data_IF_761689817024
#
_entry.id   IF_761689817024
#
_cell.length_a   1.000
_cell.length_b   1.000
_cell.length_c   1.000
_cell.angle_alpha   90.00
_cell.angle_beta   90.00
_cell.angle_gamma   90.00
#
_symmetry.space_group_name_H-M   'P 1'
#
loop_
_entity.id
_entity.type
_entity.pdbx_description
1 polymer ?
#
# COMPACT_ATOMS: atom_id res chain seq x y z
N UNK A 1 0.91 29.14 6.09
CA UNK A 1 1.98 28.06 6.26
C UNK A 1 2.47 27.42 7.90
N UNK A 2 2.42 25.96 7.82
CA UNK A 2 2.36 25.37 9.55
C UNK A 2 4.35 25.67 9.59
N UNK A 3 4.46 26.62 10.86
CA UNK A 3 5.74 26.08 11.07
C UNK A 3 6.51 24.35 11.74
N UNK A 4 7.32 24.50 11.37
CA UNK A 4 7.32 22.96 11.55
C UNK A 4 8.74 23.13 12.72
N UNK A 5 9.84 23.30 11.88
CA UNK A 5 11.44 23.05 12.48
C UNK A 5 12.27 24.22 12.04
N UNK A 6 12.74 25.28 12.68
CA UNK A 6 13.90 25.32 11.98
C UNK A 6 13.45 27.10 10.92
N UNK A 7 14.07 27.58 10.20
CA UNK A 7 13.81 28.46 9.42
C UNK A 7 13.29 28.64 7.88
N UNK A 8 12.03 28.67 7.60
CA UNK A 8 11.66 28.58 6.37
C UNK A 8 11.71 29.01 5.27
N UNK A 9 12.21 28.30 4.07
CA UNK A 9 13.17 29.11 2.68
C UNK A 9 12.36 29.16 1.74
N UNK A 10 12.08 30.66 1.48
CA UNK A 10 11.41 31.46 0.94
C UNK A 10 11.51 31.08 -0.84
N UNK A 11 10.55 30.32 -1.12
CA UNK A 11 10.50 29.42 -2.36
C UNK A 11 10.06 30.56 -3.46
N UNK A 12 9.81 31.94 -2.98
CA UNK A 12 9.63 32.79 -4.44
C UNK A 12 11.26 33.90 -4.46
N UNK A 13 11.78 33.26 -3.30
CA UNK A 13 13.84 34.04 -3.99
C UNK A 13 13.87 33.02 -5.08
N UNK A 14 14.38 33.84 -6.11
CA UNK A 14 15.06 33.00 -7.37
C UNK A 14 16.29 32.84 -6.62
N UNK A 15 17.17 32.97 -5.63
CA UNK A 15 18.50 32.40 -5.54
C UNK A 15 18.19 31.30 -5.07
N UNK A 16 17.34 30.93 -4.17
CA UNK A 16 17.17 29.94 -3.49
C UNK A 16 16.73 28.83 -4.21
N UNK A 17 15.87 29.02 -4.99
CA UNK A 17 15.22 28.03 -6.47
C UNK A 17 16.23 27.94 -7.30
N UNK A 18 17.29 28.38 -7.64
CA UNK A 18 18.18 28.40 -8.46
C UNK A 18 19.42 27.07 -7.66
N UNK A 19 19.91 27.57 -6.77
CA UNK A 19 20.34 26.59 -5.52
C UNK A 19 20.17 25.73 -5.09
N UNK A 20 18.71 25.61 -5.54
CA UNK A 20 17.96 23.93 -5.26
C UNK A 20 18.05 23.25 -6.59
N UNK A 21 17.76 24.71 -7.41
CA UNK A 21 18.00 23.57 -9.11
C UNK A 21 19.46 23.17 -8.94
N UNK A 22 20.30 23.91 -8.98
CA UNK A 22 22.33 23.11 -9.05
C UNK A 22 22.28 22.15 -8.00
N UNK A 23 21.89 21.86 -6.61
CA UNK A 23 22.04 20.76 -5.99
C UNK A 23 20.94 19.52 -6.22
N UNK A 24 19.93 19.76 -6.74
CA UNK A 24 19.41 18.80 -7.03
C UNK A 24 20.03 17.93 -8.81
N UNK A 25 20.69 18.51 -9.68
CA UNK A 25 21.56 18.29 -10.42
C UNK A 25 22.91 17.44 -9.86
N UNK A 26 23.28 18.39 -9.32
CA UNK A 26 24.90 17.81 -8.42
C UNK A 26 24.52 16.22 -7.58
N UNK A 27 23.21 16.55 -6.52
CA UNK A 27 22.73 15.40 -6.35
C UNK A 27 22.63 13.82 -7.04
N UNK A 28 21.98 14.06 -7.95
CA UNK A 28 21.45 13.54 -8.71
C UNK A 28 23.09 12.57 -9.30
N UNK A 29 23.90 13.87 -10.02
CA UNK A 29 25.36 13.01 -10.16
C UNK A 29 26.34 12.61 -9.11
N UNK A 30 25.56 12.63 -7.99
CA UNK A 30 26.76 12.36 -6.83
C UNK A 30 26.58 11.05 -6.40
N UNK A 31 25.16 10.79 -6.43
CA UNK A 31 24.41 9.62 -6.27
C UNK A 31 23.81 8.27 -6.61
N UNK A 32 23.78 8.95 -8.28
CA UNK A 32 23.30 7.68 -9.09
C UNK A 32 21.75 7.30 -9.25
N UNK A 33 20.91 7.94 -8.21
CA UNK A 33 19.64 7.73 -7.76
C UNK A 33 18.40 8.19 -9.07
N UNK A 34 17.47 6.81 -9.31
CA UNK A 34 16.32 7.12 -10.06
C UNK A 34 15.81 7.90 -9.91
N UNK A 35 14.92 8.22 -8.82
CA UNK A 35 13.89 8.82 -8.14
C UNK A 35 14.07 9.65 -6.67
N UNK A 36 13.42 10.13 -6.51
CA UNK A 36 13.09 11.08 -5.15
C UNK A 36 12.08 10.58 -4.35
N UNK A 37 12.13 10.24 -2.56
CA UNK A 37 11.43 10.42 -1.75
C UNK A 37 11.51 12.03 -1.14
N UNK A 38 9.87 12.55 -1.58
CA UNK A 38 10.16 14.21 -0.81
C UNK A 38 9.64 14.51 0.57
N UNK A 39 9.98 15.09 1.24
CA UNK A 39 9.88 14.73 2.74
C UNK A 39 8.90 16.11 2.54
N UNK A 40 7.94 16.19 3.63
CA UNK A 40 6.74 16.91 4.40
C UNK A 40 6.37 18.06 3.24
N UNK A 41 6.05 17.50 2.32
CA UNK A 41 5.33 18.49 0.85
C UNK A 41 4.41 19.27 1.13
N UNK A 42 3.58 18.85 2.09
CA UNK A 42 2.39 20.35 2.35
C UNK A 42 3.39 21.34 2.72
N UNK A 43 4.43 21.41 3.22
CA UNK A 43 5.22 22.70 3.81
C UNK A 43 6.01 23.80 2.71
N UNK A 44 6.19 22.84 1.42
CA UNK A 44 6.61 23.52 0.57
C UNK A 44 5.85 23.33 -0.63
N UNK A 45 5.94 24.77 -1.25
CA UNK A 45 4.71 25.62 -2.71
C UNK A 45 4.55 24.36 -3.85
N UNK A 46 3.23 24.39 -4.01
CA UNK A 46 3.54 22.95 -4.99
C UNK A 46 3.94 23.09 -6.24
N UNK A 47 4.02 24.58 -6.60
CA UNK A 47 4.94 24.69 -7.91
C UNK A 47 6.02 25.11 -8.29
N UNK A 48 6.76 24.93 -6.95
CA UNK A 48 7.97 24.70 -6.61
C UNK A 48 8.58 23.50 -7.54
N UNK A 49 8.10 22.26 -6.86
CA UNK A 49 8.36 20.51 -7.02
C UNK A 49 8.05 20.59 -8.75
N UNK A 50 6.86 20.68 -9.14
CA UNK A 50 6.31 20.95 -10.70
C UNK A 50 7.77 21.67 -11.68
N UNK A 51 8.43 22.81 -11.17
CA UNK A 51 9.15 23.44 -11.46
C UNK A 51 10.60 22.23 -11.53
N UNK A 52 10.71 22.21 -10.75
CA UNK A 52 12.64 21.47 -9.98
C UNK A 52 12.16 20.01 -10.72
N UNK A 53 11.21 18.78 -10.42
CA UNK A 53 10.83 17.79 -10.76
C UNK A 53 11.26 17.66 -12.51
N UNK A 54 10.59 19.03 -13.45
CA UNK A 54 10.27 18.95 -14.45
C UNK A 54 11.56 19.52 -15.25
N UNK A 55 12.27 20.38 -14.61
CA UNK A 55 13.61 20.73 -15.30
C UNK A 55 15.05 19.28 -14.83
N UNK A 56 14.78 19.22 -13.50
CA UNK A 56 15.99 17.87 -13.60
C UNK A 56 15.43 16.51 -14.30
N UNK A 57 13.81 16.29 -14.46
CA UNK A 57 13.64 15.62 -16.15
C UNK A 57 14.28 16.02 -17.38
N UNK A 58 14.45 17.22 -17.64
CA UNK A 58 14.47 17.52 -18.87
C UNK A 58 16.29 17.61 -18.94
N UNK A 59 16.97 18.26 -17.97
CA UNK A 59 18.15 17.77 -17.77
C UNK A 59 18.84 16.76 -17.88
N UNK A 60 18.41 15.71 -17.26
CA UNK A 60 19.34 14.46 -17.30
C UNK A 60 18.26 13.40 -18.12
N UNK A 61 17.45 14.09 -18.72
CA UNK A 61 16.25 12.46 -20.02
C UNK A 61 15.99 11.48 -19.31
N UNK A 62 15.80 11.59 -17.46
CA UNK A 62 15.53 10.55 -17.34
C UNK A 62 13.73 10.69 -16.38
N UNK A 63 13.18 9.15 -16.43
CA UNK A 63 12.10 9.89 -15.82
C UNK A 63 12.14 10.35 -14.45
N UNK A 64 12.84 9.84 -13.76
CA UNK A 64 12.76 10.48 -12.04
C UNK A 64 11.24 10.37 -11.58
N UNK A 65 11.09 8.98 -11.07
CA UNK A 65 9.66 9.10 -10.71
C UNK A 65 10.19 9.58 -9.02
N UNK A 66 8.87 10.33 -8.47
CA UNK A 66 8.79 10.97 -7.25
C UNK A 66 7.65 10.37 -6.19
N UNK A 67 7.84 10.11 -5.03
CA UNK A 67 6.48 9.83 -3.83
C UNK A 67 7.43 11.11 -2.75
N UNK A 68 5.75 11.88 -2.79
CA UNK A 68 5.53 12.86 -1.73
C UNK A 68 5.21 12.44 -0.44
N UNK A 69 5.45 13.08 0.63
CA UNK A 69 4.82 12.66 2.10
C UNK A 69 3.85 14.13 2.16
N UNK A 70 2.52 13.96 1.83
CA UNK A 70 1.47 14.84 2.45
C UNK A 70 0.75 14.41 3.93
N UNK A 71 1.25 14.77 4.84
CA UNK A 71 0.65 13.90 6.04
C UNK A 71 -0.75 14.50 5.99
N UNK A 72 -1.35 14.10 6.01
CA UNK A 72 -2.73 14.34 5.92
C UNK A 72 -4.16 13.49 5.62
N UNK A 73 -4.64 12.97 6.60
CA UNK A 73 -6.31 11.88 6.41
C UNK A 73 -7.11 12.76 5.37
N UNK A 74 -7.16 13.83 5.25
CA UNK A 74 -8.04 14.15 4.50
C UNK A 74 -7.28 13.96 3.10
N UNK A 75 -8.43 13.12 2.51
CA UNK A 75 -8.01 13.06 0.75
C UNK A 75 -8.34 14.15 -0.09
N UNK A 76 -9.47 14.66 -0.08
CA UNK A 76 -9.45 16.30 -0.80
C UNK A 76 -7.91 16.79 -0.46
N UNK A 77 -7.40 16.98 0.40
CA UNK A 77 -5.95 17.90 0.57
C UNK A 77 -5.16 17.34 -0.40
N UNK A 78 -4.84 15.97 -0.35
CA UNK A 78 -3.78 15.02 -1.36
C UNK A 78 -3.83 15.40 -2.52
N UNK A 79 -5.28 15.30 -2.72
CA UNK A 79 -5.73 15.18 -4.38
C UNK A 79 -5.98 16.91 -4.78
N UNK A 80 -6.07 17.81 -3.91
CA UNK A 80 -5.69 18.96 -4.26
C UNK A 80 -4.44 19.44 -4.86
N UNK A 81 -3.31 19.01 -3.57
CA UNK A 81 -1.74 18.79 -4.01
C UNK A 81 -1.32 18.68 -5.07
N UNK A 82 -1.75 17.20 -5.53
CA UNK A 82 -1.49 16.60 -6.60
C UNK A 82 -1.93 17.23 -8.24
N UNK A 83 -2.52 17.55 -8.17
CA UNK A 83 -3.79 18.67 -9.14
C UNK A 83 -2.43 20.37 -9.42
N UNK A 84 -2.50 20.50 -8.16
CA UNK A 84 -1.87 22.28 -8.13
C UNK A 84 0.12 21.87 -8.47
N UNK A 85 0.24 20.48 -7.80
CA UNK A 85 1.49 19.85 -8.41
C UNK A 85 1.78 20.12 -9.53
N UNK A 86 0.83 19.43 -10.54
CA UNK A 86 0.47 19.43 -12.21
C UNK A 86 0.97 17.96 -11.84
N UNK A 87 0.65 16.99 -11.11
CA UNK A 87 0.40 15.68 -11.27
C UNK A 87 2.05 14.93 -11.74
N UNK A 88 3.22 15.21 -10.93
CA UNK A 88 4.98 15.22 -11.59
C UNK A 88 4.86 14.11 -10.22
N UNK A 89 4.72 13.90 -8.92
CA UNK A 89 4.46 12.66 -8.28
C UNK A 89 3.46 12.02 -8.04
N UNK A 90 3.99 10.98 -7.20
CA UNK A 90 2.74 9.98 -6.44
C UNK A 90 2.90 10.54 -4.66
N UNK A 91 1.94 10.54 -4.37
CA UNK A 91 1.93 10.59 -2.69
C UNK A 91 1.35 9.36 -2.05
N UNK A 92 1.86 9.59 -0.76
CA UNK A 92 1.62 8.28 0.51
C UNK A 92 0.28 8.45 0.74
N UNK A 93 -0.67 7.22 0.75
CA UNK A 93 -2.16 6.87 1.36
C UNK A 93 -2.02 7.30 3.03
N UNK A 94 -1.75 8.44 2.96
CA UNK A 94 -1.81 8.82 4.58
C UNK A 94 -3.29 8.57 5.34
N UNK A 95 -4.74 8.89 4.14
CA UNK A 95 -6.11 8.25 4.76
C UNK A 95 -5.89 6.98 4.95
N UNK A 96 -5.67 5.81 4.05
CA UNK A 96 -5.71 4.40 4.31
C UNK A 96 -4.35 4.24 5.01
N UNK A 97 -3.80 4.69 5.78
CA UNK A 97 -3.02 4.03 6.81
C UNK A 97 -3.78 4.78 8.23
N UNK A 98 -4.45 5.75 8.33
CA UNK A 98 -5.56 5.89 9.52
C UNK A 98 -6.49 4.95 9.29
N UNK A 99 -7.19 4.20 8.33
CA UNK A 99 -7.86 3.36 8.32
C UNK A 99 -7.66 2.33 8.95
N UNK A 100 -6.03 1.65 8.57
CA UNK A 100 -5.47 0.75 9.16
C UNK A 100 -5.62 0.87 10.58
N UNK A 101 -4.91 2.29 11.37
CA UNK A 101 -5.14 2.06 12.98
C UNK A 101 -5.97 2.12 12.94
N UNK A 102 -7.46 3.02 12.88
CA UNK A 102 -8.72 2.71 13.36
C UNK A 102 -9.28 1.20 13.25
N UNK A 103 -9.16 0.15 12.20
CA UNK A 103 -9.41 -1.05 12.20
C UNK A 103 -8.83 -1.62 13.51
N UNK A 104 -7.31 -1.79 13.07
CA UNK A 104 -6.67 -2.49 14.16
C UNK A 104 -7.00 -1.93 15.56
N UNK A 105 -7.80 -0.88 16.03
CA UNK A 105 -8.07 -0.54 17.51
C UNK A 105 -9.33 -0.81 17.74
N UNK A 106 -10.39 -1.50 16.98
CA UNK A 106 -11.40 -0.85 16.90
C UNK A 106 -12.08 -2.81 17.32
N UNK A 107 -11.10 -3.65 17.76
CA UNK A 107 -11.75 -4.33 18.60
C UNK A 107 -12.77 -5.46 17.31
N UNK A 108 -12.22 -5.50 16.11
CA UNK A 108 -13.48 -5.87 14.94
C UNK A 108 -14.94 -5.09 14.93
N UNK A 109 -15.07 -3.65 15.22
CA UNK A 109 -15.47 -2.89 14.97
C UNK A 109 -15.81 -1.71 14.08
N UNK A 110 -14.50 -1.88 13.09
CA UNK A 110 -14.79 -0.99 11.94
C UNK A 110 -15.22 -1.78 10.72
N UNK A 111 -15.81 -1.27 9.85
CA UNK A 111 -16.59 -1.25 8.56
C UNK A 111 -15.55 -1.86 7.38
N UNK A 112 -15.03 -3.17 8.00
CA UNK A 112 -14.32 -3.43 6.42
C UNK A 112 -14.62 -2.89 5.17
N UNK A 113 -15.58 -3.35 4.85
CA UNK A 113 -16.48 -2.73 3.71
C UNK A 113 -15.78 -1.79 3.06
N UNK A 114 -15.54 -0.56 3.82
CA UNK A 114 -15.11 0.89 3.65
C UNK A 114 -13.65 1.23 3.77
N UNK A 115 -12.81 0.16 4.25
CA UNK A 115 -11.74 0.13 4.08
C UNK A 115 -10.64 0.59 3.45
N UNK A 116 -11.29 1.24 1.79
CA UNK A 116 -10.78 2.22 0.87
C UNK A 116 -11.47 3.22 1.11
N UNK A 117 -12.56 3.49 1.29
CA UNK A 117 -13.85 5.02 1.49
C UNK A 117 -12.73 6.00 1.66
N UNK A 118 -12.59 7.08 0.75
CA UNK A 118 -12.07 8.11 1.41
C UNK A 118 -10.52 8.24 1.17
N UNK A 119 -9.87 6.83 0.33
CA UNK A 119 -8.77 7.13 0.28
C UNK A 119 -7.93 7.59 -1.48
N UNK A 120 -6.97 7.64 -1.07
CA UNK A 120 -6.05 8.49 -2.35
C UNK A 120 -6.13 6.95 -3.40
N UNK A 121 -5.85 6.19 -2.69
CA UNK A 121 -6.17 4.50 -3.48
C UNK A 121 -7.17 3.83 -4.40
N UNK A 122 -8.60 4.50 -3.82
CA UNK A 122 -9.78 4.73 -4.29
C UNK A 122 -9.82 5.85 -5.75
N UNK A 123 -9.90 6.52 -4.95
CA UNK A 123 -9.69 8.48 -5.74
C UNK A 123 -8.51 8.33 -6.67
N UNK A 124 -7.52 8.04 -6.85
CA UNK A 124 -6.08 7.90 -8.14
C UNK A 124 -5.34 6.68 -7.71
N UNK A 125 -5.90 6.02 -7.98
CA UNK A 125 -5.06 4.66 -7.74
C UNK A 125 -3.76 4.62 -8.24
N UNK A 126 -3.33 5.64 -9.07
CA UNK A 126 -1.83 5.59 -9.97
C UNK A 126 -1.57 6.54 -9.60
N UNK A 127 -1.76 7.75 -8.40
CA UNK A 127 -1.23 8.26 -7.94
C UNK A 127 -1.01 8.31 -6.45
N UNK A 128 -1.13 6.67 -6.10
CA UNK A 128 -1.27 6.95 -4.19
C UNK A 128 0.21 5.73 -4.35
N UNK A 129 0.84 5.72 -3.48
CA UNK A 129 1.84 4.99 -2.63
C UNK A 129 1.17 4.54 -1.00
N UNK A 130 0.77 2.92 -1.22
CA UNK A 130 0.30 2.68 -0.23
C UNK A 130 1.27 2.18 0.75
N UNK A 131 0.79 1.98 1.90
CA UNK A 131 2.34 1.61 2.95
C UNK A 131 1.49 1.48 4.70
N UNK A 132 1.65 0.43 5.02
CA UNK A 132 1.33 0.14 6.59
C UNK A 132 1.58 1.24 7.91
N UNK A 133 2.89 0.95 8.02
CA UNK A 133 3.76 2.28 8.68
C UNK A 133 5.04 2.80 8.14
N UNK A 134 5.42 3.73 8.42
CA UNK A 134 6.81 3.98 8.04
C UNK A 134 7.50 4.53 9.79
N UNK A 135 8.63 5.22 9.60
CA UNK A 135 10.14 5.33 10.40
C UNK A 135 9.15 6.66 11.62
N UNK A 136 8.09 7.48 11.02
CA UNK A 136 7.71 8.32 11.81
C UNK A 136 6.25 8.34 12.42
N UNK A 137 5.57 6.74 12.29
CA UNK A 137 4.55 6.52 13.05
C UNK A 137 4.68 5.42 14.05
N UNK A 138 5.61 4.82 14.08
CA UNK A 138 5.95 3.75 15.25
C UNK A 138 6.09 4.91 16.24
N UNK A 139 5.90 3.77 17.48
CA UNK A 139 5.84 4.73 19.15
C UNK A 139 6.87 5.42 19.63
N UNK A 140 6.68 6.50 20.01
CA UNK A 140 7.52 7.60 20.19
C UNK A 140 7.97 8.61 19.25
N UNK A 141 7.50 8.41 18.09
CA UNK A 141 7.89 9.18 17.42
C UNK A 141 6.70 10.23 16.85
N UNK A 142 7.16 11.44 16.27
CA UNK A 142 6.12 12.88 16.41
C UNK A 142 4.76 12.33 15.72
N UNK A 143 4.61 11.07 14.63
CA UNK A 143 3.32 11.32 14.21
C UNK A 143 2.78 9.54 14.58
N UNK A 144 3.41 9.35 15.64
CA UNK A 144 2.96 7.93 16.20
C UNK A 144 1.47 7.68 16.24
N UNK A 145 1.37 6.89 15.45
CA UNK A 145 0.09 6.04 14.73
C UNK A 145 0.33 4.81 14.61
N UNK A 146 0.46 3.96 15.41
CA UNK A 146 0.68 2.54 15.08
C UNK A 146 -0.19 1.64 15.10
N UNK A 147 0.06 1.06 13.68
CA UNK A 147 -0.84 -0.04 13.37
C UNK A 147 -1.09 -1.03 14.32
N UNK A 148 -1.87 -1.87 15.05
CA UNK A 148 -0.94 -3.19 16.35
C UNK A 148 -0.72 -4.16 15.10
N UNK A 149 -0.26 -4.95 15.69
CA UNK A 149 0.57 -5.98 15.03
C UNK A 149 0.12 -6.96 14.70
N UNK A 150 -1.58 -7.35 15.18
CA UNK A 150 -1.98 -8.50 14.69
C UNK A 150 -2.99 -8.42 13.31
N UNK A 151 -3.19 -6.54 13.39
CA UNK A 151 -3.38 -6.73 12.05
C UNK A 151 -2.58 -6.40 10.99
N UNK A 152 -1.49 -6.35 10.92
CA UNK A 152 -0.40 -6.21 10.34
C UNK A 152 -0.53 -6.87 8.76
N UNK A 153 -0.67 -8.30 9.35
CA UNK A 153 -1.06 -9.02 7.63
C UNK A 153 -2.02 -9.03 7.13
N UNK A 154 -2.84 -8.62 7.34
CA UNK A 154 -4.24 -8.03 7.03
C UNK A 154 -3.83 -6.78 6.03
N UNK A 155 -3.33 -5.59 6.71
CA UNK A 155 -3.19 -4.38 6.07
C UNK A 155 -1.76 -4.89 4.82
N UNK A 156 -0.79 -5.60 5.05
CA UNK A 156 -0.45 -6.34 4.53
C UNK A 156 -0.42 -6.62 2.74
N UNK A 157 -1.64 -7.50 3.27
CA UNK A 157 -2.11 -8.25 2.04
C UNK A 157 -3.43 -7.04 1.23
N UNK A 158 -4.05 -6.69 2.19
CA UNK A 158 -4.55 -5.23 0.96
C UNK A 158 -3.55 -4.13 0.26
N UNK A 159 -2.60 -4.26 1.01
CA UNK A 159 -1.73 -3.32 -0.48
C UNK A 159 -0.66 -4.12 -1.18
N UNK A 160 -0.34 -4.95 -0.93
CA UNK A 160 0.57 -6.18 -1.89
C UNK A 160 -0.43 -6.80 -3.19
N UNK A 161 -1.43 -7.39 -2.56
CA UNK A 161 -1.92 -8.72 -3.43
C UNK A 161 -3.19 -8.05 -4.52
N UNK A 162 -3.60 -6.80 -3.52
CA UNK A 162 -4.25 -5.42 -5.10
C UNK A 162 -3.87 -5.21 -5.60
N UNK A 163 -4.73 -4.48 -6.72
CA UNK A 163 -4.01 -4.01 -7.95
C UNK A 163 -3.43 -2.98 -7.99
N UNK A 164 -4.60 -1.93 -7.18
CA UNK A 164 -4.23 -0.69 -6.85
C UNK A 164 -3.80 -0.26 -5.79
N UNK A 165 -2.51 1.38 -6.35
CA UNK A 165 -1.69 1.26 -5.67
C UNK A 165 -0.25 0.72 -5.57
N UNK A 166 0.72 1.57 -5.81
CA UNK A 166 1.93 1.47 -5.39
C UNK A 166 2.33 1.12 -3.68
N UNK A 167 2.49 0.01 -3.69
CA UNK A 167 3.16 -0.77 -1.75
C UNK A 167 4.61 0.05 -1.67
N UNK A 168 4.35 0.14 -0.31
CA UNK A 168 5.66 0.85 0.21
C UNK A 168 5.35 -0.68 1.42
N UNK A 169 6.87 -1.38 1.87
CA UNK A 169 7.17 -2.01 2.52
C UNK A 169 8.47 -1.42 4.08
N UNK A 170 7.81 -0.91 5.08
CA UNK A 170 8.80 -0.61 5.86
C UNK A 170 9.27 -1.41 7.08
N UNK A 171 10.64 -1.27 6.72
CA UNK A 171 12.13 -1.69 6.67
C UNK A 171 11.55 -1.99 8.45
N UNK A 172 11.34 -1.34 9.52
CA UNK A 172 10.70 -1.84 10.44
C UNK A 172 9.85 -3.25 10.67
N UNK A 173 9.02 -2.82 10.10
CA UNK A 173 7.97 -3.89 9.87
C UNK A 173 8.56 -5.48 9.36
N UNK A 174 9.58 -4.93 8.38
CA UNK A 174 10.41 -6.87 8.29
C UNK A 174 11.64 -7.38 9.09
N UNK A 175 12.13 -6.32 9.81
CA UNK A 175 13.64 -6.71 10.41
C UNK A 175 13.09 -5.98 11.93
N UNK A 176 11.78 -5.62 11.93
CA UNK A 176 11.61 -5.56 13.62
C UNK A 176 12.29 -4.02 13.84
N UNK A 177 11.84 -3.35 15.01
CA UNK A 177 12.28 -2.29 15.94
C UNK A 177 12.98 -2.89 17.37
N UNK A 178 14.62 -3.22 16.95
CA UNK A 178 14.32 -3.63 18.57
C UNK A 178 14.95 -3.25 19.84
N UNK A 179 15.27 -1.76 19.35
CA UNK A 179 15.24 -0.62 20.37
C UNK A 179 13.72 -0.30 21.23
N UNK A 180 12.48 -0.70 20.39
CA UNK A 180 11.55 -0.34 20.63
C UNK A 180 10.63 -1.70 21.08
N UNK A 181 11.24 -2.35 21.18
CA UNK A 181 11.35 -3.89 21.42
C UNK A 181 9.88 -4.38 20.65
N UNK A 182 9.90 -4.10 19.26
CA UNK A 182 8.93 -4.19 18.35
C UNK A 182 9.45 -5.31 17.86
N UNK A 183 8.39 -6.52 17.42
CA UNK A 183 9.46 -7.44 16.61
C UNK A 183 8.77 -7.57 15.17
N UNK A 184 9.54 -8.08 14.47
CA UNK A 184 8.91 -7.93 12.78
C UNK A 184 7.82 -8.89 12.31
N UNK A 185 7.00 -8.55 11.47
CA UNK A 185 5.67 -9.39 10.85
C UNK A 185 5.98 -10.55 10.67
N UNK A 186 7.17 -10.90 10.00
CA UNK A 186 7.92 -12.44 9.98
C UNK A 186 7.56 -13.06 8.65
N UNK A 187 7.55 -14.73 8.62
CA UNK A 187 7.17 -15.05 7.46
C UNK A 187 5.80 -14.88 6.91
N UNK A 188 4.75 -14.01 7.47
CA UNK A 188 3.67 -13.75 6.84
C UNK A 188 3.72 -12.61 5.60
N UNK A 189 4.89 -11.83 5.97
CA UNK A 189 5.24 -10.73 5.03
C UNK A 189 6.16 -10.98 4.23
N UNK A 190 6.93 -12.11 4.32
CA UNK A 190 7.26 -12.71 3.57
C UNK A 190 7.00 -13.74 2.13
N UNK A 191 5.79 -14.45 2.65
CA UNK A 191 4.90 -14.96 1.64
C UNK A 191 4.24 -13.76 1.04
N UNK A 192 3.52 -12.87 1.96
CA UNK A 192 2.66 -12.11 0.92
C UNK A 192 3.47 -11.14 -0.39
N UNK A 193 4.75 -10.90 0.08
CA UNK A 193 5.49 -10.54 -0.73
C UNK A 193 6.25 -11.32 -2.29
N UNK A 194 5.97 -13.02 -1.68
CA UNK A 194 6.44 -13.89 -2.84
C UNK A 194 5.22 -13.74 -3.71
N UNK A 195 4.22 -13.62 -3.19
CA UNK A 195 2.69 -13.94 -3.33
C UNK A 195 2.58 -12.82 -4.56
N UNK A 196 2.92 -11.83 -4.34
CA UNK A 196 2.79 -10.34 -5.20
C UNK A 196 3.72 -10.40 -6.17
N UNK A 197 4.55 -11.38 -6.04
CA UNK A 197 6.04 -11.21 -7.24
C UNK A 197 4.95 -12.82 -8.18
N UNK A 198 4.76 -13.77 -7.51
CA UNK A 198 4.56 -15.06 -8.13
C UNK A 198 2.66 -15.03 -8.57
N UNK A 199 1.58 -14.18 -8.13
CA UNK A 199 0.87 -15.12 -7.48
C UNK A 199 -0.15 -13.86 -8.00
N UNK A 200 -0.19 -12.66 -7.28
CA UNK A 200 -1.27 -11.23 -7.52
C UNK A 200 -1.20 -11.15 -8.79
N UNK A 201 -1.88 -11.62 -9.83
CA UNK A 201 -1.84 -10.98 -11.15
C UNK A 201 -3.26 -11.41 -11.96
N UNK A 202 -3.46 -10.82 -13.23
CA UNK A 202 -4.72 -10.84 -14.23
C UNK A 202 -5.88 -9.52 -13.28
N UNK A 203 -7.18 -10.06 -13.59
CA UNK A 203 -8.41 -9.07 -13.48
C UNK A 203 -7.86 -9.37 -11.99
N UNK A 204 -8.87 -7.79 -11.07
CA UNK A 204 -9.49 -8.13 -9.71
C UNK A 204 -10.98 -8.10 -9.66
N UNK A 205 -11.46 -9.09 -9.13
CA UNK A 205 -12.98 -9.09 -8.46
C UNK A 205 -12.99 -8.58 -7.08
N UNK A 206 -13.43 -7.46 -6.61
CA UNK A 206 -13.84 -7.63 -5.08
C UNK A 206 -14.87 -7.99 -4.63
N UNK A 207 -15.20 -8.48 -3.59
CA UNK A 207 -16.27 -8.88 -2.38
C UNK A 207 -16.08 -8.34 -1.20
N UNK A 208 -16.56 -6.53 -1.19
CA UNK A 208 -16.78 -6.35 -0.09
C UNK A 208 -18.42 -5.60 0.15
N UNK A 209 -18.88 -6.59 0.67
CA UNK A 209 -20.52 -6.23 0.85
C UNK A 209 -20.76 -7.22 2.07
N UNK A 210 -20.08 -7.14 3.11
CA UNK A 210 -19.64 -7.23 4.26
C UNK A 210 -19.46 -7.05 5.35
N UNK A 211 -19.68 -6.27 6.63
CA UNK A 211 -18.94 -5.51 7.81
C UNK A 211 -17.60 -6.22 7.88
N UNK A 212 -17.41 -7.16 8.22
CA UNK A 212 -16.32 -7.58 8.66
C UNK A 212 -15.18 -8.24 7.73
N UNK A 213 -15.98 -9.24 7.20
CA UNK A 213 -15.62 -10.20 5.69
C UNK A 213 -15.33 -10.18 4.62
N UNK A 214 -14.47 -9.61 4.31
CA UNK A 214 -14.09 -8.85 2.87
C UNK A 214 -13.18 -9.61 2.12
N UNK A 215 -12.89 -9.89 0.91
CA UNK A 215 -12.43 -10.46 0.21
C UNK A 215 -12.13 -9.89 -1.29
N UNK A 216 -11.28 -10.37 -2.21
CA UNK A 216 -10.83 -10.31 -3.92
C UNK A 216 -10.46 -11.47 -4.28
N UNK A 217 -10.37 -11.52 -5.79
CA UNK A 217 -9.40 -12.57 -6.40
C UNK A 217 -9.11 -11.55 -7.56
N UNK A 218 -7.74 -12.13 -7.71
CA UNK A 218 -6.35 -12.18 -8.92
C UNK A 218 -6.80 -13.18 -9.96
N UNK A 219 -7.40 -12.88 -10.98
CA UNK A 219 -7.82 -14.33 -11.58
C UNK A 219 -6.60 -14.90 -12.57
N UNK A 220 -5.40 -14.50 -12.22
CA UNK A 220 -3.85 -14.94 -12.89
C UNK A 220 -4.17 -14.78 -14.68
N UNK A 221 -2.88 -14.88 -14.80
CA UNK A 221 -2.69 -14.72 -16.28
C UNK A 221 -1.96 -15.98 -17.00
N UNK A 222 -2.83 -15.91 -18.70
CA UNK A 222 -2.65 -17.42 -19.27
C UNK A 222 -0.60 -17.72 -18.99
N UNK A 223 -0.27 -16.35 -19.58
CA UNK A 223 1.42 -16.22 -19.74
C UNK A 223 2.28 -16.54 -18.34
N UNK A 224 1.64 -16.38 -17.23
CA UNK A 224 2.29 -16.80 -15.56
C UNK A 224 1.11 -17.99 -15.34
N UNK A 225 1.87 -19.19 -15.66
CA UNK A 225 1.18 -20.65 -14.91
C UNK A 225 2.02 -20.39 -13.14
N UNK A 226 0.63 -20.50 -12.79
CA UNK A 226 0.56 -20.76 -11.28
C UNK A 226 0.00 -19.25 -10.51
N UNK A 227 -0.17 -18.57 -11.81
CA UNK A 227 -0.68 -17.09 -11.52
C UNK A 227 -2.17 -17.20 -11.01
N UNK A 228 -2.79 -15.99 -9.86
CA UNK A 228 -3.92 -16.15 -9.80
C UNK A 228 -4.31 -16.53 -7.56
N UNK A 229 -5.00 -15.65 -7.03
CA UNK A 229 -5.20 -16.02 -5.85
C UNK A 229 -6.55 -15.68 -5.29
N UNK A 230 -7.24 -16.01 -4.50
CA UNK A 230 -8.37 -15.45 -3.74
C UNK A 230 -7.67 -15.02 -2.16
N UNK A 231 -7.93 -13.86 -2.12
CA UNK A 231 -7.62 -13.64 -0.45
C UNK A 231 -8.86 -12.99 0.20
N UNK A 232 -9.26 -13.35 1.30
CA UNK A 232 -10.37 -13.47 2.58
C UNK A 232 -9.61 -12.77 3.69
N UNK A 233 -10.18 -11.85 4.41
CA UNK A 233 -9.39 -11.29 5.59
C UNK A 233 -10.95 -10.79 6.51
N UNK A 234 -10.60 -10.45 7.73
CA UNK A 234 -11.76 -10.32 8.54
C UNK A 234 -10.73 -9.76 9.56
N UNK A 235 -11.14 -8.16 10.42
CA UNK A 235 -11.11 -7.95 11.40
C UNK A 235 -12.16 -8.37 13.36
N UNK A 236 -12.89 -9.05 12.66
CA UNK A 236 -13.85 -9.88 13.55
C UNK A 236 -13.83 -11.38 13.92
N UNK A 237 -14.69 -11.85 13.92
CA UNK A 237 -14.93 -13.35 13.98
C UNK A 237 -14.62 -14.11 12.62
N UNK A 238 -13.95 -15.41 12.31
CA UNK A 238 -13.80 -16.06 11.22
C UNK A 238 -15.07 -16.74 10.50
N UNK A 239 -15.06 -16.56 9.22
CA UNK A 239 -16.02 -17.04 8.68
C UNK A 239 -15.99 -17.84 7.16
N UNK A 240 -16.63 -17.15 6.15
CA UNK A 240 -16.46 -17.89 4.69
C UNK A 240 -17.01 -17.14 3.68
N UNK A 241 -16.52 -16.85 2.78
CA UNK A 241 -17.08 -16.00 1.30
C UNK A 241 -17.26 -16.60 0.54
N UNK A 242 -18.18 -16.61 -0.63
CA UNK A 242 -18.58 -17.45 -1.66
C UNK A 242 -17.44 -16.12 -2.94
N UNK A 243 -16.07 -16.81 -3.50
CA UNK A 243 -15.94 -15.91 -3.99
C UNK A 243 -15.47 -16.98 -5.70
N UNK A 244 -15.22 -16.13 -6.88
CA UNK A 244 -15.31 -16.98 -8.21
C UNK A 244 -13.94 -16.71 -8.82
N UNK A 245 -12.78 -17.83 -9.07
CA UNK A 245 -11.65 -17.60 -9.60
C UNK A 245 -11.58 -17.64 -11.24
N UNK A 246 -12.88 -17.32 -11.46
CA UNK A 246 -13.25 -17.85 -13.36
C UNK A 246 -12.72 -19.48 -13.69
N UNK A 247 -13.81 -19.69 -14.73
CA UNK A 247 -13.52 -21.08 -15.22
C UNK A 247 -12.22 -21.49 -15.66
N UNK A 248 -11.57 -20.65 -15.61
CA UNK A 248 -10.04 -21.40 -15.78
C UNK A 248 -9.66 -22.37 -14.37
N UNK A 249 -9.80 -22.00 -13.53
CA UNK A 249 -9.77 -22.77 -12.26
C UNK A 249 -10.88 -23.80 -11.78
N UNK A 250 -12.01 -24.52 -12.86
CA UNK A 250 -12.68 -25.00 -12.67
C UNK A 250 -12.36 -26.45 -12.11
N UNK A 251 -12.86 -26.83 -11.02
CA UNK A 251 -12.39 -28.59 -10.41
C UNK A 251 -10.57 -28.18 -9.91
N UNK A 252 -9.83 -27.02 -10.16
CA UNK A 252 -8.20 -27.08 -9.30
C UNK A 252 -8.79 -26.95 -7.72
N UNK A 253 -7.97 -27.87 -7.22
CA UNK A 253 -7.74 -27.47 -5.36
C UNK A 253 -6.64 -26.34 -5.58
N UNK A 254 -7.46 -25.66 -4.50
CA UNK A 254 -6.89 -24.30 -3.72
C UNK A 254 -6.13 -25.14 -2.23
N UNK A 255 -4.77 -24.36 -1.84
CA UNK A 255 -4.91 -24.30 -0.36
C UNK A 255 -4.11 -22.75 0.36
N UNK A 256 -4.19 -22.51 1.46
CA UNK A 256 -3.94 -21.05 2.29
C UNK A 256 -2.39 -21.70 1.92
N UNK A 257 -2.05 -20.31 1.42
CA UNK A 257 -0.99 -20.31 1.12
C UNK A 257 0.37 -19.45 2.32
N UNK A 258 -0.61 -19.09 3.03
CA UNK A 258 0.12 -18.21 4.41
C UNK A 258 -0.47 -19.42 5.86
N UNK A 259 -0.81 -20.57 5.69
CA UNK A 259 -1.34 -22.05 6.71
C UNK A 259 -2.47 -21.25 7.64
N UNK A 260 -2.73 -20.36 7.33
CA UNK A 260 -4.08 -19.79 8.60
C UNK A 260 -4.89 -21.30 8.18
N UNK A 261 -5.73 -21.99 7.33
CA UNK A 261 -6.13 -22.83 7.11
C UNK A 261 -5.48 -23.89 6.76
N UNK A 262 -5.48 -25.62 7.34
CA UNK A 262 -5.67 -26.22 6.96
C UNK A 262 -5.78 -27.44 5.78
N UNK A 263 -7.21 -27.10 5.86
CA UNK A 263 -8.00 -27.60 4.82
C UNK A 263 -7.67 -27.17 3.35
N UNK A 264 -7.87 -27.84 1.83
CA UNK A 264 -7.99 -27.31 1.04
C UNK A 264 -9.23 -26.87 0.72
N UNK A 265 -9.50 -26.76 -0.51
CA UNK A 265 -10.78 -26.32 -1.05
C UNK A 265 -10.61 -26.93 -2.72
N UNK A 266 -11.92 -27.38 -3.19
CA UNK A 266 -12.34 -27.69 -4.51
C UNK A 266 -12.88 -26.76 -5.18
N UNK A 267 -12.30 -25.73 -6.34
CA UNK A 267 -13.93 -25.53 -7.11
C UNK A 267 -14.54 -25.59 -7.91
N UNK A 268 -15.91 -25.18 -8.45
CA UNK A 268 -16.53 -25.91 -8.69
C UNK A 268 -16.42 -25.81 -10.10
N UNK A 269 -17.65 -25.77 -11.21
CA UNK A 269 -17.20 -25.90 -12.54
C UNK A 269 -17.50 -24.85 -13.25
N UNK A 270 -18.20 -23.52 -12.19
CA UNK A 270 -17.72 -22.05 -12.80
C UNK A 270 -16.37 -21.44 -12.06
N UNK A 271 -15.82 -21.91 -11.62
CA UNK A 271 -14.39 -21.66 -10.67
C UNK A 271 -14.70 -20.94 -9.65
N UNK A 272 -15.46 -21.37 -9.00
CA UNK A 272 -16.07 -20.37 -7.53
C UNK A 272 -16.20 -21.78 -6.11
N UNK A 273 -15.83 -20.84 -5.31
CA UNK A 273 -15.60 -21.60 -4.00
C UNK A 273 -16.22 -21.02 -2.76
N UNK A 274 -16.74 -21.69 -1.71
CA UNK A 274 -16.54 -20.75 0.02
C UNK A 274 -15.32 -20.62 0.07
N UNK A 275 -14.51 -19.49 0.21
CA UNK A 275 -13.26 -19.60 0.66
C UNK A 275 -12.88 -19.15 1.87
N UNK A 276 -12.43 -19.46 3.10
CA UNK A 276 -12.30 -19.32 4.28
C UNK A 276 -11.55 -18.59 5.12
N UNK A 277 -11.51 -17.83 6.49
CA UNK A 277 -10.46 -17.27 6.62
C UNK A 277 -10.93 -17.13 8.47
N UNK A 278 -10.16 -17.76 9.17
CA UNK A 278 -9.81 -17.73 10.87
C UNK A 278 -10.30 -15.74 11.34
N UNK A 279 -10.66 -16.06 12.53
CA UNK A 279 -11.16 -14.45 13.00
C UNK A 279 -9.57 -13.64 13.52
N UNK A 280 -9.79 -12.77 13.17
CA UNK A 280 -8.62 -11.52 13.29
C UNK A 280 -7.81 -11.61 12.52
N UNK A 281 -8.13 -12.41 11.39
CA UNK A 281 -6.73 -12.66 10.30
C UNK A 281 -6.96 -12.91 8.45
N UNK A 282 -6.63 -13.37 8.05
CA UNK A 282 -6.18 -13.14 6.25
C UNK A 282 -5.46 -14.23 5.89
N UNK A 283 -6.42 -15.28 4.78
CA UNK A 283 -6.25 -15.93 4.52
C UNK A 283 -5.95 -16.25 2.79
N UNK A 284 -4.79 -16.05 2.16
CA UNK A 284 -4.85 -16.25 0.64
C UNK A 284 -4.49 -17.77 -0.27
N UNK A 285 -5.63 -17.96 -0.80
CA UNK A 285 -5.40 -19.23 -1.42
C UNK A 285 -4.91 -19.41 -2.75
N UNK A 286 -4.54 -19.76 -2.99
CA UNK A 286 -3.75 -20.41 -3.97
C UNK A 286 -3.48 -21.50 -4.87
N UNK A 287 -3.94 -21.94 -6.19
CA UNK A 287 -3.46 -23.17 -7.03
C UNK A 287 -2.56 -24.33 -6.25
N UNK A 288 -3.14 -26.05 -5.46
CA UNK A 288 -2.11 -26.19 -5.11
C UNK A 288 -1.53 -27.28 -6.23
N UNK A 289 -0.64 -26.62 -6.79
CA UNK A 289 0.25 -26.87 -8.02
C UNK A 289 0.86 -28.13 -7.56
N UNK A 290 0.95 -29.50 -7.56
CA UNK A 290 1.69 -30.45 -7.07
C UNK A 290 3.29 -30.58 -8.21
#
# INVERSE_FOLDING_TARGET
YDYLMGADLDMNNPEVVAELDRWGEWYLDMTGVDGFRLDAVKHIRFPFYNHWLMDLRKKTGKRLPAVGEYWSPNVKSLIHYLDESGLVMRLFDVPLHFHFVQASSSNGCFDMSKIFDGTLTAERPNRAVTFVDNHDTQPGQALSSWVQGWFKPLAYALILLRRDGLPCVFYGDYYGVPHDHIGPVGAQLDTLLRLRRDAAYGEQIDYFDDYNIVGWTRLGEEDRPGSGCAVILTDGPGGSKNMCMGARFAGCTFRDALGNQKQTIVLDESGSADFCVGGGSVSVWVPDVQ
#
